data_IF_533940559657
#
_entry.id   IF_533940559657
#
_cell.length_a   1.000
_cell.length_b   1.000
_cell.length_c   1.000
_cell.angle_alpha   90.00
_cell.angle_beta   90.00
_cell.angle_gamma   90.00
#
_symmetry.space_group_name_H-M   'P 1'
#
loop_
_entity.id
_entity.type
_entity.pdbx_description
1 polymer ?
#
# COMPACT_ATOMS: atom_id res chain seq x y z
N UNK A 1 -55.32 47.10 76.25
CA UNK A 1 -55.82 47.85 74.65
C UNK A 1 -54.60 48.15 74.09
N UNK A 2 -53.38 46.69 74.16
CA UNK A 2 -53.90 45.75 73.29
C UNK A 2 -53.37 46.21 71.64
N UNK A 3 -52.51 45.93 70.78
CA UNK A 3 -52.06 45.90 69.35
C UNK A 3 -50.22 45.91 69.04
N UNK A 4 -49.63 44.45 69.58
CA UNK A 4 -48.75 43.52 69.10
C UNK A 4 -49.27 43.48 67.83
N UNK A 5 -48.58 43.68 66.94
CA UNK A 5 -48.60 42.88 65.54
C UNK A 5 -47.62 42.36 64.77
N UNK A 6 -47.27 41.13 64.46
CA UNK A 6 -45.55 40.54 64.15
C UNK A 6 -44.74 41.01 63.02
N UNK A 7 -43.90 41.29 62.97
CA UNK A 7 -42.85 41.03 62.33
C UNK A 7 -42.95 39.93 61.05
N UNK A 8 -43.04 39.99 59.92
CA UNK A 8 -43.21 39.48 58.82
C UNK A 8 -41.95 39.32 58.02
N UNK A 9 -41.14 38.14 58.35
CA UNK A 9 -39.73 37.96 58.00
C UNK A 9 -39.89 37.84 56.38
N UNK A 10 -39.11 38.58 55.48
CA UNK A 10 -39.18 38.64 53.95
C UNK A 10 -38.59 37.74 53.66
N UNK A 11 -39.02 36.38 53.17
CA UNK A 11 -37.56 35.30 53.05
C UNK A 11 -37.47 36.14 51.35
N UNK A 12 -35.65 36.82 51.03
CA UNK A 12 -35.96 36.85 49.69
C UNK A 12 -35.35 35.47 49.21
N UNK A 13 -35.10 35.49 47.70
CA UNK A 13 -35.36 34.09 46.90
C UNK A 13 -33.35 34.19 47.02
N UNK A 14 -32.46 33.21 47.79
CA UNK A 14 -31.56 32.91 47.24
C UNK A 14 -30.95 31.98 45.88
N UNK A 15 -30.97 33.70 44.90
CA UNK A 15 -30.58 32.84 43.31
C UNK A 15 -29.32 32.40 43.28
N UNK A 16 -29.34 31.07 43.54
CA UNK A 16 -27.71 30.27 42.98
C UNK A 16 -27.15 31.22 41.87
N UNK A 17 -25.60 31.29 41.85
CA UNK A 17 -25.17 31.69 40.94
C UNK A 17 -24.80 30.76 39.32
N UNK A 18 -24.97 31.15 38.23
CA UNK A 18 -25.14 30.70 36.82
C UNK A 18 -23.71 29.73 36.84
N UNK A 19 -23.50 28.18 36.82
CA UNK A 19 -22.74 27.30 36.86
C UNK A 19 -21.77 27.97 35.52
N UNK A 20 -21.27 28.41 35.90
CA UNK A 20 -19.64 28.56 34.77
C UNK A 20 -19.84 26.93 33.87
N UNK A 21 -20.04 26.61 33.12
CA UNK A 21 -19.26 25.89 32.01
C UNK A 21 -18.25 25.97 31.54
N UNK A 22 -17.02 24.71 31.97
CA UNK A 22 -16.25 24.40 31.83
C UNK A 22 -15.58 25.04 30.14
N UNK A 23 -14.75 25.70 29.74
CA UNK A 23 -14.65 25.31 28.17
C UNK A 23 -14.30 24.19 27.27
N UNK A 24 -14.97 23.82 26.33
CA UNK A 24 -14.67 22.71 25.91
C UNK A 24 -13.76 22.39 25.27
N UNK A 25 -12.68 21.23 25.67
CA UNK A 25 -11.21 20.83 25.34
C UNK A 25 -11.12 21.30 24.08
N UNK A 26 -10.16 21.73 23.58
CA UNK A 26 -9.42 21.99 22.09
C UNK A 26 -9.55 21.63 20.92
N UNK A 27 -10.37 21.43 20.07
CA UNK A 27 -10.81 20.49 19.13
C UNK A 27 -9.17 20.52 18.06
N UNK A 28 -8.58 19.74 17.80
CA UNK A 28 -7.46 19.59 16.94
C UNK A 28 -8.11 19.26 15.44
N UNK A 29 -7.93 20.16 14.57
CA UNK A 29 -7.89 20.30 13.25
C UNK A 29 -6.79 19.81 12.18
N UNK A 30 -7.14 18.87 11.41
CA UNK A 30 -5.95 18.15 10.70
C UNK A 30 -6.44 17.87 9.04
N UNK A 31 -5.83 18.27 8.31
CA UNK A 31 -6.29 18.00 7.07
C UNK A 31 -5.36 16.48 6.08
N UNK A 32 -6.37 15.86 5.23
CA UNK A 32 -5.21 14.66 4.55
C UNK A 32 -4.68 15.03 3.63
N UNK A 33 -3.53 14.70 3.33
CA UNK A 33 -2.58 15.22 2.64
C UNK A 33 -2.67 14.92 1.24
N UNK A 34 -3.72 13.85 1.00
CA UNK A 34 -4.07 13.35 -0.47
C UNK A 34 -4.95 14.60 -1.00
N UNK A 35 -6.19 14.37 -0.27
CA UNK A 35 -7.46 14.69 -0.47
C UNK A 35 -8.02 16.18 -0.10
N UNK A 36 -7.05 16.71 0.76
CA UNK A 36 -6.87 18.29 1.51
C UNK A 36 -8.14 18.46 2.26
N UNK A 37 -9.01 17.38 2.64
CA UNK A 37 -10.59 17.15 3.37
C UNK A 37 -9.76 17.35 5.07
N UNK A 38 -10.74 18.19 5.69
CA UNK A 38 -10.39 18.67 6.99
C UNK A 38 -10.69 17.65 7.73
N UNK A 39 -10.42 17.33 8.90
CA UNK A 39 -10.85 16.42 10.14
C UNK A 39 -10.95 17.05 11.35
N UNK A 40 -11.99 17.36 12.29
CA UNK A 40 -12.16 17.50 13.38
C UNK A 40 -11.85 16.33 14.60
N UNK A 41 -11.12 16.44 15.68
CA UNK A 41 -11.33 15.39 16.49
C UNK A 41 -10.91 16.17 17.98
N UNK A 42 -10.32 15.00 18.58
CA UNK A 42 -9.67 15.51 19.87
C UNK A 42 -8.21 14.48 19.55
N UNK A 43 -7.44 14.80 20.47
CA UNK A 43 -5.57 14.31 20.10
C UNK A 43 -5.81 12.23 19.81
N UNK A 44 -6.92 11.98 20.69
CA UNK A 44 -7.30 10.75 20.51
C UNK A 44 -8.04 10.06 19.65
N UNK A 45 -8.61 10.90 18.83
CA UNK A 45 -9.95 10.47 17.94
C UNK A 45 -10.29 10.96 16.70
N UNK A 46 -8.83 11.99 16.17
CA UNK A 46 -9.05 12.43 15.04
C UNK A 46 -8.98 11.11 13.54
N UNK A 47 -9.94 11.10 13.00
CA UNK A 47 -10.03 9.99 11.60
C UNK A 47 -8.94 9.97 10.36
N UNK A 48 -7.87 10.36 11.21
CA UNK A 48 -6.64 10.16 10.27
C UNK A 48 -5.65 9.60 10.76
N UNK A 49 -4.85 8.82 9.82
CA UNK A 49 -3.59 7.71 9.75
C UNK A 49 -2.51 7.99 9.60
N UNK A 50 -1.34 8.20 10.63
CA UNK A 50 0.08 8.74 9.70
C UNK A 50 0.56 7.27 9.32
N UNK A 51 0.91 7.10 8.27
CA UNK A 51 1.19 5.77 7.35
C UNK A 51 2.84 5.67 7.26
N UNK A 52 3.47 6.69 7.33
CA UNK A 52 4.75 7.03 6.88
C UNK A 52 5.54 7.36 8.54
N UNK A 53 6.82 6.67 8.31
CA UNK A 53 7.39 6.41 10.07
C UNK A 53 8.61 7.91 9.84
N UNK A 54 8.54 8.38 8.06
CA UNK A 54 10.03 8.94 7.82
C UNK A 54 8.88 10.51 7.75
N UNK A 55 7.52 11.04 7.83
CA UNK A 55 7.70 12.17 7.97
C UNK A 55 6.25 12.35 8.76
N UNK A 56 5.36 13.59 8.58
CA UNK A 56 4.64 13.61 10.00
C UNK A 56 3.21 13.94 8.74
N UNK A 57 3.18 13.41 7.70
CA UNK A 57 1.70 13.40 6.90
C UNK A 57 0.79 12.76 7.44
N UNK A 58 -0.41 13.41 7.11
CA UNK A 58 -1.24 12.62 7.64
C UNK A 58 -2.78 12.29 6.60
N UNK A 59 -3.30 11.16 6.98
CA UNK A 59 -4.18 10.91 5.70
C UNK A 59 -5.43 10.21 6.36
N UNK A 60 -6.46 10.46 5.25
CA UNK A 60 -7.58 9.71 5.86
C UNK A 60 -7.92 8.20 5.51
N UNK A 61 -8.53 7.95 6.27
CA UNK A 61 -8.35 6.33 6.02
C UNK A 61 -8.69 5.64 4.53
N UNK A 62 -9.95 6.24 3.77
CA UNK A 62 -10.00 6.23 2.42
C UNK A 62 -8.82 6.63 0.91
N UNK A 63 -8.36 7.61 1.65
CA UNK A 63 -6.83 7.68 0.72
C UNK A 63 -5.71 6.57 1.29
N UNK A 64 -5.96 6.22 2.61
CA UNK A 64 -4.85 5.25 3.56
C UNK A 64 -5.06 4.16 2.26
N UNK A 65 -6.48 3.72 2.32
CA UNK A 65 -7.43 2.14 0.96
C UNK A 65 -6.51 2.72 0.06
N UNK A 66 -7.22 3.91 -0.79
CA UNK A 66 -6.60 3.88 -2.23
C UNK A 66 -4.80 3.65 -2.14
N UNK A 67 -3.93 4.54 -1.31
CA UNK A 67 -2.93 4.11 -2.06
C UNK A 67 -2.42 2.33 -1.86
N UNK A 68 -3.25 1.59 -1.53
CA UNK A 68 -2.62 0.20 -1.68
C UNK A 68 -3.69 -0.31 -2.58
N UNK A 69 -4.54 -0.31 -3.06
CA UNK A 69 -5.29 -0.52 -4.06
C UNK A 69 -4.88 0.25 -5.61
N UNK A 70 -4.09 1.25 -5.52
CA UNK A 70 -3.75 1.96 -7.02
C UNK A 70 -2.07 0.76 -6.85
N UNK A 71 -1.47 0.55 -5.91
CA UNK A 71 -0.18 -0.27 -5.97
C UNK A 71 -0.91 -1.83 -6.68
N UNK A 72 -2.15 -2.27 -5.85
CA UNK A 72 -2.63 -3.50 -6.59
C UNK A 72 -3.07 -3.24 -8.33
N UNK A 73 -2.97 -2.14 -8.98
CA UNK A 73 -3.53 -1.51 -10.19
C UNK A 73 -2.48 -2.12 -11.01
N UNK A 74 -0.94 -1.71 -11.21
CA UNK A 74 -0.02 -1.79 -11.74
C UNK A 74 1.20 -2.08 -10.78
N UNK A 75 1.93 -2.94 -11.21
CA UNK A 75 3.71 -3.53 -11.23
C UNK A 75 4.27 -2.20 -11.04
N UNK A 76 4.13 -0.62 -11.78
CA UNK A 76 5.13 -0.15 -11.69
C UNK A 76 4.56 1.13 -9.98
N UNK A 77 2.88 0.96 -9.60
CA UNK A 77 3.14 1.54 -8.76
C UNK A 77 3.56 0.57 -7.74
N UNK A 78 3.49 -0.84 -7.44
CA UNK A 78 4.28 -1.37 -6.21
C UNK A 78 5.29 -0.68 -5.81
N UNK A 79 5.41 -0.94 -4.70
CA UNK A 79 4.77 -0.78 -3.22
C UNK A 79 4.06 0.20 -3.14
N UNK A 80 2.77 0.49 -2.25
CA UNK A 80 2.48 1.16 -1.67
C UNK A 80 3.59 2.25 -1.07
N UNK A 81 3.70 3.60 -1.29
CA UNK A 81 4.80 4.56 -1.21
C UNK A 81 4.45 5.49 -0.40
N UNK A 82 5.03 6.11 0.38
CA UNK A 82 4.96 7.82 1.18
C UNK A 82 6.80 8.09 0.70
N UNK A 83 7.12 8.62 1.77
CA UNK A 83 8.48 8.84 1.53
C UNK A 83 9.40 7.48 1.31
N UNK A 84 8.89 6.41 1.57
CA UNK A 84 9.64 5.10 1.78
C UNK A 84 8.53 3.92 1.23
N UNK A 85 8.76 2.70 1.36
CA UNK A 85 7.40 1.59 1.71
C UNK A 85 6.56 1.92 2.64
N UNK A 86 5.54 1.65 2.43
CA UNK A 86 4.37 1.61 3.75
C UNK A 86 3.84 0.45 3.95
N UNK A 87 4.28 -0.21 5.11
CA UNK A 87 3.60 -1.92 6.04
C UNK A 87 2.46 -1.88 5.59
N UNK A 88 1.92 -3.10 4.97
CA UNK A 88 0.94 -3.38 4.63
C UNK A 88 -0.19 -3.90 6.09
N UNK A 89 0.27 -3.70 7.17
CA UNK A 89 -0.08 -3.78 8.69
C UNK A 89 -0.81 -2.19 9.07
N UNK A 90 -0.97 -1.50 7.82
CA UNK A 90 -1.35 -0.31 8.53
C UNK A 90 -2.62 0.42 7.37
N UNK A 91 -2.56 -0.86 6.04
CA UNK A 91 -3.86 -0.44 5.38
C UNK A 91 -4.80 -1.49 5.99
N UNK A 92 -4.45 -2.96 6.72
CA UNK A 92 -5.13 -3.89 7.12
C UNK A 92 -6.88 -3.30 8.10
N UNK A 93 -6.96 -2.33 8.63
CA UNK A 93 -7.81 -2.14 8.96
C UNK A 93 -9.12 -1.60 7.75
N UNK A 94 -8.25 -1.10 7.12
CA UNK A 94 -9.23 -0.60 5.25
C UNK A 94 -8.97 -0.92 4.36
N UNK A 95 -8.22 -2.47 4.21
CA UNK A 95 -8.95 -3.25 2.97
C UNK A 95 -9.52 -4.48 3.37
N UNK A 96 -10.34 -5.03 2.36
CA UNK A 96 -10.90 -6.47 2.34
C UNK A 96 -10.03 -7.50 2.37
N UNK A 97 -10.43 -8.63 2.95
CA UNK A 97 -9.42 -9.78 3.17
C UNK A 97 -8.81 -9.90 1.43
N UNK A 98 -9.29 -9.70 0.49
CA UNK A 98 -9.23 -10.07 -0.84
C UNK A 98 -8.38 -9.50 -1.56
N UNK A 99 -8.36 -7.90 -1.21
CA UNK A 99 -7.27 -6.80 -1.41
C UNK A 99 -6.07 -7.38 -0.08
N UNK A 100 -6.07 -7.73 0.64
CA UNK A 100 -4.87 -7.80 1.61
C UNK A 100 -4.31 -9.34 0.73
N UNK A 101 -4.82 -10.70 0.35
CA UNK A 101 -4.23 -11.34 -0.23
C UNK A 101 -3.99 -10.90 -1.37
N UNK A 102 -4.49 -10.15 -2.74
CA UNK A 102 -3.82 -9.58 -3.79
C UNK A 102 -2.69 -9.02 -3.83
N UNK A 103 -2.86 -7.80 -2.47
CA UNK A 103 -1.56 -6.86 -2.61
C UNK A 103 -0.76 -8.38 -1.60
N UNK A 104 -0.35 -8.74 -1.34
CA UNK A 104 0.60 -9.81 -0.78
C UNK A 104 0.90 -10.27 -2.23
N UNK A 105 -0.08 -11.33 -2.96
CA UNK A 105 0.76 -11.78 -4.09
C UNK A 105 1.17 -10.82 -5.03
N UNK A 106 0.78 -9.65 -5.19
CA UNK A 106 1.93 -8.71 -6.40
C UNK A 106 3.02 -8.47 -5.59
N UNK A 107 3.37 -7.73 -4.17
CA UNK A 107 4.11 -7.28 -3.63
C UNK A 107 5.15 -8.61 -3.56
N UNK A 108 5.04 -9.67 -3.31
CA UNK A 108 5.79 -11.24 -3.78
C UNK A 108 6.47 -10.99 -4.89
N UNK A 109 5.58 -10.78 -5.82
CA UNK A 109 6.25 -10.76 -7.77
C UNK A 109 6.85 -9.23 -7.29
N UNK A 110 7.17 -8.70 -6.85
CA UNK A 110 7.48 -7.25 -7.37
C UNK A 110 8.72 -7.50 -6.23
N UNK A 111 9.13 -8.11 -5.60
CA UNK A 111 10.04 -8.06 -4.57
C UNK A 111 11.13 -9.64 -5.50
N UNK A 112 10.24 -10.40 -6.08
CA UNK A 112 11.23 -11.38 -6.73
C UNK A 112 11.84 -11.26 -7.63
N UNK A 113 13.00 -11.20 -7.62
CA UNK A 113 14.02 -10.88 -8.51
C UNK A 113 13.77 -11.89 -9.66
N UNK A 114 13.89 -11.11 -11.32
CA UNK A 114 13.42 -12.13 -12.46
C UNK A 114 12.37 -12.83 -12.42
N UNK A 115 11.41 -12.16 -11.98
CA UNK A 115 9.91 -13.06 -11.69
C UNK A 115 9.65 -13.51 -13.07
N UNK A 116 9.13 -15.38 -12.67
CA UNK A 116 9.12 -16.28 -13.65
C UNK A 116 7.40 -16.09 -13.80
N UNK A 117 7.37 -16.17 -15.33
CA UNK A 117 5.70 -16.48 -15.45
C UNK A 117 5.26 -17.42 -16.42
N UNK A 118 4.31 -18.10 -16.37
CA UNK A 118 3.55 -19.35 -16.94
C UNK A 118 3.78 -18.88 -18.67
N UNK A 119 4.23 -20.04 -19.32
CA UNK A 119 4.76 -19.58 -20.52
C UNK A 119 3.69 -20.12 -21.49
N UNK A 120 2.32 -20.46 -20.94
CA UNK A 120 0.85 -20.53 -21.53
C UNK A 120 0.39 -19.15 -21.69
N UNK A 121 0.33 -17.85 -22.69
CA UNK A 121 0.11 -17.00 -23.02
C UNK A 121 -1.30 -16.47 -22.19
N UNK A 122 -2.24 -17.10 -22.68
CA UNK A 122 -3.14 -16.72 -21.74
C UNK A 122 -3.31 -17.14 -20.21
N UNK A 123 -2.69 -17.51 -19.96
CA UNK A 123 -2.66 -17.81 -18.18
C UNK A 123 -1.71 -16.98 -17.67
N UNK A 124 -0.22 -16.91 -18.08
CA UNK A 124 0.65 -15.59 -17.62
C UNK A 124 0.69 -15.68 -16.21
N UNK A 125 0.34 -16.73 -15.16
CA UNK A 125 0.63 -16.49 -13.85
C UNK A 125 1.59 -16.20 -13.32
N UNK A 126 2.00 -15.61 -12.66
CA UNK A 126 3.35 -15.54 -11.25
C UNK A 126 4.08 -16.91 -10.87
N UNK A 127 5.39 -17.17 -11.19
CA UNK A 127 5.53 -18.43 -10.96
C UNK A 127 6.61 -18.15 -9.95
N UNK A 128 6.19 -18.34 -8.61
CA UNK A 128 6.95 -18.60 -7.63
C UNK A 128 8.08 -19.17 -7.68
N UNK A 129 9.52 -19.08 -7.29
CA UNK A 129 10.56 -20.10 -7.80
C UNK A 129 10.64 -20.73 -6.74
N UNK A 130 10.34 -20.40 -5.20
CA UNK A 130 10.17 -21.62 -4.33
C UNK A 130 9.44 -22.37 -4.27
N UNK A 131 8.51 -22.35 -4.84
CA UNK A 131 7.30 -23.12 -5.47
C UNK A 131 7.86 -24.07 -6.50
N UNK A 132 7.60 -23.45 -7.90
CA UNK A 132 7.93 -24.38 -9.00
C UNK A 132 9.52 -25.20 -8.63
N UNK A 133 10.07 -24.88 -7.74
CA UNK A 133 11.02 -25.40 -7.31
C UNK A 133 11.29 -27.24 -6.64
N UNK A 134 10.43 -26.99 -6.31
CA UNK A 134 9.21 -27.99 -5.19
C UNK A 134 8.30 -28.91 -6.25
N UNK A 135 7.58 -28.61 -6.69
CA UNK A 135 6.00 -28.72 -7.32
C UNK A 135 6.46 -27.61 -8.97
N UNK A 136 6.92 -28.39 -10.07
CA UNK A 136 7.51 -27.61 -11.57
C UNK A 136 5.66 -27.82 -12.16
N UNK A 137 4.62 -27.53 -11.66
CA UNK A 137 3.28 -26.92 -11.80
C UNK A 137 2.98 -25.38 -11.96
N UNK A 138 2.08 -24.98 -13.17
CA UNK A 138 1.94 -23.83 -13.11
C UNK A 138 0.67 -23.92 -11.95
N UNK A 139 0.69 -23.47 -11.09
CA UNK A 139 -1.07 -23.29 -9.83
C UNK A 139 -2.17 -22.72 -10.43
N UNK A 140 -2.25 -22.19 -11.95
CA UNK A 140 -3.76 -22.08 -12.56
C UNK A 140 -3.92 -22.79 -13.39
N UNK A 141 -3.09 -22.93 -14.12
CA UNK A 141 -3.22 -24.45 -15.33
C UNK A 141 -2.77 -25.27 -14.87
N UNK A 142 -1.97 -25.83 -14.51
CA UNK A 142 -1.40 -27.63 -13.73
C UNK A 142 -0.35 -27.33 -15.17
N UNK A 143 0.09 -26.68 -16.29
CA UNK A 143 0.66 -27.15 -17.14
C UNK A 143 2.43 -27.23 -16.96
N UNK A 144 3.42 -28.14 -16.56
CA UNK A 144 4.15 -28.77 -15.92
C UNK A 144 5.29 -27.60 -16.91
N UNK A 145 6.10 -27.18 -16.18
CA UNK A 145 6.91 -26.20 -16.15
C UNK A 145 8.63 -26.83 -16.27
N UNK A 146 9.39 -26.68 -17.15
CA UNK A 146 10.74 -27.12 -17.08
C UNK A 146 11.30 -26.28 -16.15
N UNK A 147 12.42 -26.29 -15.05
CA UNK A 147 12.66 -25.73 -13.74
C UNK A 147 14.09 -25.01 -14.23
N UNK A 148 13.98 -25.32 -15.37
CA UNK A 148 15.90 -24.76 -15.78
C UNK A 148 15.77 -23.13 -16.44
N UNK A 149 15.00 -23.21 -17.55
CA UNK A 149 14.60 -22.41 -18.60
C UNK A 149 13.25 -21.80 -18.79
N UNK A 150 12.41 -22.56 -17.61
CA UNK A 150 10.94 -22.13 -16.84
C UNK A 150 9.91 -21.97 -18.27
N UNK A 151 10.38 -22.70 -19.29
CA UNK A 151 9.88 -22.75 -20.61
C UNK A 151 8.26 -24.33 -20.06
N UNK A 152 7.96 -24.55 -20.84
CA UNK A 152 7.01 -25.95 -21.05
C UNK A 152 7.89 -27.07 -20.38
N UNK A 153 7.50 -28.01 -19.90
CA UNK A 153 8.21 -29.32 -19.68
C UNK A 153 8.33 -30.00 -20.73
N UNK A 154 9.62 -30.38 -21.19
CA UNK A 154 10.33 -30.81 -22.55
C UNK A 154 11.24 -31.90 -22.27
N UNK A 155 10.69 -33.09 -22.21
CA UNK A 155 11.59 -34.35 -21.87
C UNK A 155 12.71 -34.76 -22.79
N UNK A 156 11.94 -34.64 -23.96
CA UNK A 156 12.38 -34.96 -24.98
C UNK A 156 13.55 -33.92 -25.86
N UNK A 157 13.50 -32.92 -24.93
CA UNK A 157 14.01 -31.69 -26.31
C UNK A 157 15.56 -31.30 -25.18
N UNK A 158 16.19 -30.62 -25.97
CA UNK A 158 17.24 -29.96 -25.52
C UNK A 158 16.87 -28.89 -24.13
N UNK A 159 17.53 -28.49 -23.47
CA UNK A 159 17.19 -27.15 -22.54
C UNK A 159 17.97 -26.35 -23.17
N UNK A 160 17.27 -25.55 -24.08
CA UNK A 160 17.51 -24.30 -24.55
C UNK A 160 17.83 -23.12 -23.61
N UNK A 161 18.73 -22.44 -22.76
CA UNK A 161 17.98 -21.77 -21.86
C UNK A 161 17.80 -20.02 -22.50
N UNK A 162 17.02 -19.46 -23.21
CA UNK A 162 16.85 -18.52 -24.09
C UNK A 162 17.07 -17.37 -23.85
N UNK A 163 18.53 -17.07 -23.62
CA UNK A 163 19.80 -16.05 -23.99
C UNK A 163 19.16 -15.82 -25.27
N UNK A 164 18.09 -15.28 -25.92
CA UNK A 164 18.41 -14.99 -27.67
C UNK A 164 19.20 -14.17 -27.76
N UNK A 165 20.22 -15.03 -28.51
CA UNK A 165 21.56 -14.50 -28.91
C UNK A 165 20.97 -12.95 -29.84
N UNK A 166 19.60 -12.95 -30.70
CA UNK A 166 19.45 -12.03 -31.68
C UNK A 166 18.92 -11.03 -30.83
N UNK A 167 18.31 -10.65 -29.50
CA UNK A 167 17.97 -9.93 -28.97
C UNK A 167 19.26 -9.27 -27.97
N UNK A 168 20.05 -10.01 -27.35
CA UNK A 168 21.29 -9.57 -26.93
C UNK A 168 21.89 -8.84 -28.21
N UNK A 169 22.06 -8.94 -29.34
CA UNK A 169 22.88 -8.18 -30.86
C UNK A 169 22.12 -7.08 -30.46
N UNK A 170 20.94 -7.50 -30.78
CA UNK A 170 19.75 -5.94 -31.01
C UNK A 170 20.07 -5.17 -30.14
N UNK A 171 19.77 -5.15 -28.87
CA UNK A 171 20.11 -4.52 -27.22
C UNK A 171 21.76 -3.93 -27.23
N UNK A 172 22.43 -4.11 -27.79
CA UNK A 172 23.82 -4.10 -28.13
C UNK A 172 24.04 -2.73 -29.40
N UNK A 173 23.32 -3.52 -30.53
CA UNK A 173 23.79 -2.45 -31.68
C UNK A 173 22.58 -1.26 -31.49
N UNK A 174 21.84 -1.35 -30.28
CA UNK A 174 21.04 -0.07 -30.13
C UNK A 174 21.16 0.81 -28.82
N UNK A 175 22.03 0.25 -28.50
CA UNK A 175 23.00 0.84 -27.40
C UNK A 175 21.93 0.64 -25.80
N UNK A 176 21.07 -0.29 -26.00
CA UNK A 176 20.25 -0.79 -24.70
C UNK A 176 21.27 -2.20 -23.57
N UNK A 177 21.13 -1.27 -22.35
CA UNK A 177 21.80 -2.63 -21.77
C UNK A 177 20.16 -2.98 -20.74
N UNK A 178 20.45 -4.63 -20.16
CA UNK A 178 19.62 -5.37 -19.60
C UNK A 178 19.34 -4.81 -17.96
N UNK A 179 17.91 -4.52 -17.54
CA UNK A 179 18.39 -4.03 -15.96
C UNK A 179 18.62 -5.06 -15.08
N UNK A 180 19.46 -4.96 -14.03
CA UNK A 180 19.66 -5.70 -13.50
C UNK A 180 18.38 -6.93 -12.97
N UNK A 181 17.33 -5.99 -12.45
CA UNK A 181 16.24 -6.29 -11.22
C UNK A 181 15.37 -7.08 -12.25
N UNK A 182 15.07 -6.44 -13.64
CA UNK A 182 13.96 -7.05 -14.63
C UNK A 182 14.44 -7.41 -15.65
N UNK A 183 15.52 -7.48 -15.91
CA UNK A 183 15.88 -7.35 -17.44
C UNK A 183 15.06 -6.65 -18.56
N UNK A 184 14.41 -6.03 -18.56
CA UNK A 184 14.00 -4.83 -19.76
C UNK A 184 15.02 -3.84 -19.97
N UNK A 185 15.19 -3.74 -21.72
CA UNK A 185 16.33 -3.15 -22.19
C UNK A 185 15.75 -1.57 -21.63
N UNK A 186 17.10 -1.05 -21.69
CA UNK A 186 16.76 0.43 -20.74
C UNK A 186 18.18 0.62 -21.37
N UNK A 187 17.90 1.60 -21.90
CA UNK A 187 19.18 3.20 -22.80
C UNK A 187 19.16 4.38 -21.79
N UNK A 188 20.38 4.48 -21.63
CA UNK A 188 20.41 6.10 -20.99
C UNK A 188 20.19 7.07 -21.85
N UNK A 189 19.92 8.18 -21.94
CA UNK A 189 19.61 8.88 -22.88
C UNK A 189 20.54 10.01 -22.38
N UNK A 190 21.09 10.71 -21.48
CA UNK A 190 21.68 11.87 -20.92
C UNK A 190 22.29 11.80 -19.27
N UNK A 191 23.69 12.16 -19.05
CA UNK A 191 23.74 12.70 -17.52
C UNK A 191 24.45 11.11 -17.51
N UNK A 192 24.58 10.95 -15.84
CA UNK A 192 25.46 10.49 -14.67
C UNK A 192 25.25 8.88 -14.94
N UNK A 193 26.81 7.64 -15.08
CA UNK A 193 26.57 6.80 -14.83
C UNK A 193 25.67 5.44 -14.23
N UNK A 194 25.22 6.36 -13.48
CA UNK A 194 24.46 5.61 -12.30
C UNK A 194 23.15 5.24 -13.06
N UNK A 195 23.15 3.86 -13.59
CA UNK A 195 21.61 3.46 -13.75
C UNK A 195 20.54 2.86 -12.96
#
# INVERSE_FOLDING_TARGET
MDGSAPEQAYNSPVTSPPATKKPAPPVLRRNCIICCTEFEGDEINVSLVKPCRNCASHYCKACTRNIFVRAMSNMREMPARCCGMIPIHIGLPYLSKEEVTKYREMLQEWMTPNPTYCPIPTCSAFLLPARIAKEPTCPKCETRICISCGQKEHPDAACTKETDPDLENALKEWGYRRCPKCRTGIKRMYGCTHM
#
